data_IF_784567111546
#
_entry.id   IF_784567111546
#
_cell.length_a   1.000
_cell.length_b   1.000
_cell.length_c   1.000
_cell.angle_alpha   90.00
_cell.angle_beta   90.00
_cell.angle_gamma   90.00
#
_symmetry.space_group_name_H-M   'P 1'
#
loop_
_entity.id
_entity.type
_entity.pdbx_description
1 polymer ?
#
# COMPACT_ATOMS: atom_id res chain seq x y z
N UNK A 1 -20.72 55.78 54.62
CA UNK A 1 -20.04 55.32 53.37
C UNK A 1 -18.97 54.62 53.15
N UNK A 2 -18.97 53.40 53.29
CA UNK A 2 -17.87 52.53 52.61
C UNK A 2 -17.92 51.80 51.46
N UNK A 3 -17.19 52.37 50.45
CA UNK A 3 -16.88 52.01 49.16
C UNK A 3 -16.32 50.57 49.51
N UNK A 4 -16.82 49.93 49.46
CA UNK A 4 -16.42 47.92 49.02
C UNK A 4 -15.45 48.03 47.94
N UNK A 5 -14.26 47.60 48.25
CA UNK A 5 -12.73 47.12 47.13
C UNK A 5 -13.63 46.68 46.77
N UNK A 6 -13.95 46.49 45.56
CA UNK A 6 -13.98 45.26 44.28
C UNK A 6 -12.87 45.43 43.64
N UNK A 7 -11.85 45.19 43.88
CA UNK A 7 -10.42 44.92 43.23
C UNK A 7 -9.60 43.77 44.01
N UNK A 8 -9.56 42.69 42.98
CA UNK A 8 -8.43 41.44 42.99
C UNK A 8 -8.68 40.47 42.51
N UNK A 9 -9.78 40.00 41.77
CA UNK A 9 -10.31 38.87 41.80
C UNK A 9 -10.13 38.85 40.13
N UNK A 10 -9.51 39.78 39.55
CA UNK A 10 -9.24 39.63 38.16
C UNK A 10 -7.97 38.52 37.59
N UNK A 11 -6.71 38.93 38.59
CA UNK A 11 -5.56 38.47 38.16
C UNK A 11 -5.87 36.72 38.16
N UNK A 12 -6.79 36.47 39.29
CA UNK A 12 -6.75 34.90 39.64
C UNK A 12 -7.55 34.18 38.32
N UNK A 13 -8.42 34.61 38.03
CA UNK A 13 -9.31 34.30 36.76
C UNK A 13 -8.58 34.17 35.07
N UNK A 14 -7.72 35.45 35.13
CA UNK A 14 -6.60 35.40 34.02
C UNK A 14 -5.55 34.16 34.28
N UNK A 15 -4.95 34.12 35.60
CA UNK A 15 -4.15 32.61 35.52
C UNK A 15 -4.89 31.16 35.65
N UNK A 16 -6.48 31.12 35.79
CA UNK A 16 -6.91 30.20 35.79
C UNK A 16 -7.47 29.57 34.07
N UNK A 17 -7.37 30.42 33.58
CA UNK A 17 -8.23 30.52 32.27
C UNK A 17 -6.40 30.48 31.64
N UNK A 18 -5.28 30.68 31.62
CA UNK A 18 -3.97 30.61 30.94
C UNK A 18 -3.54 29.27 31.35
N UNK A 19 -4.10 28.72 32.55
CA UNK A 19 -3.50 27.65 33.11
C UNK A 19 -4.45 26.31 32.46
N UNK A 20 -5.75 26.45 32.23
CA UNK A 20 -6.57 25.71 31.39
C UNK A 20 -6.33 25.40 29.94
N UNK A 21 -6.23 26.95 29.67
CA UNK A 21 -5.77 26.95 28.19
C UNK A 21 -4.15 26.11 28.04
N UNK A 22 -3.64 25.85 28.54
CA UNK A 22 -2.22 25.52 28.35
C UNK A 22 -2.26 23.85 28.67
N UNK A 23 -3.38 23.10 29.65
CA UNK A 23 -3.73 22.27 29.69
C UNK A 23 -4.33 21.71 28.39
N UNK A 24 -5.15 22.12 27.87
CA UNK A 24 -5.93 22.03 26.79
C UNK A 24 -5.39 21.86 25.26
N UNK A 25 -4.47 22.76 25.18
CA UNK A 25 -3.43 22.75 24.14
C UNK A 25 -2.47 21.63 24.57
N UNK A 26 -1.96 21.42 25.62
CA UNK A 26 -0.82 19.96 26.00
C UNK A 26 -1.69 18.92 25.90
N UNK A 27 -2.98 18.91 26.02
CA UNK A 27 -4.00 17.18 25.59
C UNK A 27 -3.82 17.04 24.00
N UNK A 28 -4.30 18.16 23.06
CA UNK A 28 -3.99 18.51 21.75
C UNK A 28 -3.03 18.04 21.24
N UNK A 29 -2.05 18.01 21.56
CA UNK A 29 -0.70 18.02 21.29
C UNK A 29 -0.50 16.68 21.53
N UNK A 30 -0.60 16.13 22.43
CA UNK A 30 -0.74 14.67 23.23
C UNK A 30 -1.22 13.64 22.05
N UNK A 31 -2.67 14.20 21.98
CA UNK A 31 -3.73 13.18 21.14
C UNK A 31 -3.42 13.44 19.53
N UNK A 32 -2.83 14.04 19.26
CA UNK A 32 -2.34 14.60 17.79
C UNK A 32 -0.89 13.91 17.22
N UNK A 33 -0.38 13.81 18.65
CA UNK A 33 1.36 13.04 18.33
C UNK A 33 1.33 11.39 18.01
N UNK A 34 -0.03 11.00 19.25
CA UNK A 34 -0.24 9.00 19.14
C UNK A 34 -1.14 8.81 18.09
N UNK A 35 -2.10 10.15 17.10
CA UNK A 35 -2.76 9.62 16.14
C UNK A 35 -1.64 9.35 14.78
N UNK A 36 -0.99 10.43 15.08
CA UNK A 36 -0.13 10.97 13.74
C UNK A 36 1.17 9.38 13.63
N UNK A 37 1.38 8.60 15.08
CA UNK A 37 2.55 7.23 15.24
C UNK A 37 1.52 6.28 14.45
N UNK A 38 -0.03 6.35 14.96
CA UNK A 38 -0.52 5.16 14.67
C UNK A 38 -0.94 5.07 13.33
N UNK A 39 -1.01 6.25 12.64
CA UNK A 39 -1.53 6.72 11.17
C UNK A 39 -0.23 6.23 10.83
N UNK A 40 0.54 6.52 10.56
CA UNK A 40 2.31 5.96 10.24
C UNK A 40 2.36 4.56 10.31
N UNK A 41 2.44 3.85 11.42
CA UNK A 41 2.73 2.25 11.74
C UNK A 41 1.21 1.35 10.84
N UNK A 42 0.30 1.98 11.08
CA UNK A 42 -0.69 1.62 10.49
C UNK A 42 -0.86 1.63 8.56
N UNK A 43 -0.47 2.87 8.50
CA UNK A 43 -0.59 2.79 6.88
C UNK A 43 1.06 2.27 6.25
N UNK A 44 1.95 2.26 7.08
CA UNK A 44 3.21 1.58 6.46
C UNK A 44 2.85 -0.26 6.62
N UNK A 45 2.36 -0.39 7.44
CA UNK A 45 2.11 -1.73 7.63
C UNK A 45 1.40 -2.52 6.41
N UNK A 46 0.38 -1.45 6.23
CA UNK A 46 -0.79 -1.72 5.32
C UNK A 46 -0.34 -1.66 4.14
N UNK A 47 1.10 -1.33 3.60
CA UNK A 47 1.89 -1.14 2.49
C UNK A 47 2.51 -2.46 2.44
N UNK A 48 3.13 -2.81 3.56
CA UNK A 48 3.91 -3.67 3.41
C UNK A 48 3.45 -4.97 3.21
N UNK A 49 2.03 -5.24 3.71
CA UNK A 49 1.31 -6.39 3.60
C UNK A 49 0.80 -6.38 2.44
N UNK A 50 0.26 -5.12 1.64
CA UNK A 50 -0.27 -5.38 0.43
C UNK A 50 1.13 -5.70 -0.59
N UNK A 51 2.32 -5.47 -0.52
CA UNK A 51 3.59 -6.09 -1.17
C UNK A 51 3.56 -7.08 -1.42
N UNK A 52 3.32 -8.15 0.10
CA UNK A 52 3.62 -9.38 0.35
C UNK A 52 2.45 -10.46 -0.50
N UNK A 53 0.97 -9.14 -0.37
CA UNK A 53 0.15 -10.44 -1.05
C UNK A 53 0.24 -9.77 -2.53
N UNK A 54 0.80 -8.98 -2.89
CA UNK A 54 1.17 -8.86 -4.60
C UNK A 54 2.40 -10.06 -4.97
N UNK A 55 3.22 -10.16 -4.08
CA UNK A 55 4.01 -11.19 -4.71
C UNK A 55 3.13 -12.68 -4.22
N UNK A 56 2.38 -12.87 -3.07
CA UNK A 56 1.45 -14.22 -3.08
C UNK A 56 0.78 -14.49 -4.34
N UNK A 57 -0.11 -13.27 -4.64
CA UNK A 57 -0.81 -13.51 -6.38
C UNK A 57 0.39 -14.06 -7.31
N UNK A 58 1.42 -13.62 -7.29
CA UNK A 58 2.51 -14.13 -8.53
C UNK A 58 2.72 -15.00 -8.06
N UNK A 59 3.28 -15.62 -6.77
CA UNK A 59 3.75 -17.47 -6.92
C UNK A 59 2.38 -18.09 -7.01
N UNK A 60 1.30 -17.70 -6.46
CA UNK A 60 0.23 -18.47 -6.42
C UNK A 60 -0.03 -19.00 -8.22
N UNK A 61 -0.09 -17.74 -8.65
CA UNK A 61 -0.92 -17.87 -10.38
C UNK A 61 0.50 -18.54 -11.28
N UNK A 62 2.08 -18.18 -10.97
CA UNK A 62 2.70 -18.65 -11.64
C UNK A 62 2.77 -20.19 -11.43
N UNK A 63 2.49 -20.79 -10.12
CA UNK A 63 2.62 -21.96 -9.81
C UNK A 63 1.14 -22.79 -10.36
N UNK A 64 0.44 -22.40 -10.59
CA UNK A 64 -1.08 -22.97 -11.14
C UNK A 64 -0.61 -23.09 -12.49
N UNK A 65 -0.27 -22.08 -13.35
CA UNK A 65 0.09 -21.72 -14.89
C UNK A 65 1.64 -23.07 -15.33
N UNK A 66 2.23 -23.25 -14.13
CA UNK A 66 3.12 -23.87 -14.02
C UNK A 66 3.30 -25.76 -13.95
N UNK A 67 2.02 -25.83 -13.18
CA UNK A 67 1.60 -27.49 -12.94
C UNK A 67 0.81 -27.83 -13.95
N UNK A 68 0.19 -26.78 -15.33
CA UNK A 68 -0.79 -27.27 -16.01
C UNK A 68 -0.14 -27.19 -17.05
N UNK A 69 1.71 -26.64 -17.63
CA UNK A 69 2.64 -26.35 -18.68
C UNK A 69 3.52 -28.06 -18.39
N UNK A 70 4.10 -28.33 -17.16
CA UNK A 70 4.81 -29.00 -16.70
C UNK A 70 4.26 -30.33 -16.08
N UNK A 71 3.67 -30.24 -15.52
CA UNK A 71 2.90 -31.41 -14.41
C UNK A 71 3.70 -31.85 -13.38
N UNK A 72 4.62 -32.65 -14.04
CA UNK A 72 5.61 -32.69 -12.65
C UNK A 72 7.13 -32.73 -12.94
N UNK A 73 6.95 -32.00 -13.94
CA UNK A 73 8.46 -31.59 -14.57
C UNK A 73 8.85 -30.65 -13.60
N UNK A 74 10.45 -30.63 -13.01
CA UNK A 74 10.96 -29.15 -12.19
C UNK A 74 10.66 -27.96 -12.66
N UNK A 75 10.16 -27.27 -12.32
CA UNK A 75 10.03 -25.70 -12.53
C UNK A 75 10.99 -24.73 -13.15
N UNK A 76 11.21 -25.04 -14.41
CA UNK A 76 12.56 -23.88 -15.38
C UNK A 76 12.32 -22.46 -14.85
N UNK A 77 13.55 -21.07 -14.44
CA UNK A 77 12.97 -20.26 -13.92
C UNK A 77 12.46 -19.77 -15.20
N UNK A 78 12.86 -19.92 -16.43
CA UNK A 78 12.22 -19.06 -17.42
C UNK A 78 11.04 -19.02 -17.32
N UNK A 79 9.93 -19.95 -16.86
CA UNK A 79 8.89 -19.76 -17.48
C UNK A 79 7.87 -19.31 -15.96
N UNK A 80 8.81 -19.05 -14.44
CA UNK A 80 8.21 -18.18 -13.64
C UNK A 80 8.32 -16.79 -14.28
N UNK A 81 9.47 -16.42 -14.47
CA UNK A 81 9.81 -14.79 -14.88
C UNK A 81 8.83 -14.81 -16.19
N UNK A 82 8.70 -15.54 -17.27
CA UNK A 82 7.73 -14.98 -18.18
C UNK A 82 6.30 -14.72 -17.22
N UNK A 83 5.85 -15.84 -17.11
CA UNK A 83 4.54 -15.60 -16.44
C UNK A 83 4.05 -14.56 -15.21
N UNK A 84 5.52 -13.90 -14.80
CA UNK A 84 5.53 -13.03 -13.55
C UNK A 84 5.32 -11.72 -14.64
N UNK A 85 6.29 -11.68 -15.80
CA UNK A 85 6.10 -10.41 -16.67
C UNK A 85 4.85 -10.58 -17.14
N UNK A 86 4.06 -11.08 -17.60
CA UNK A 86 2.66 -11.53 -18.38
C UNK A 86 1.87 -10.58 -17.05
N UNK A 87 1.62 -10.98 -15.73
CA UNK A 87 0.72 -10.27 -14.90
C UNK A 87 1.52 -8.76 -14.15
N UNK A 88 2.68 -8.61 -14.60
CA UNK A 88 2.93 -7.45 -14.26
C UNK A 88 3.17 -6.21 -14.94
N UNK A 89 2.71 -6.80 -16.26
CA UNK A 89 2.62 -5.93 -17.95
C UNK A 89 1.37 -5.12 -17.76
N UNK A 90 1.33 -3.88 -18.92
CA UNK A 90 0.43 -3.29 -18.62
C UNK A 90 -0.43 -3.85 -19.19
N UNK A 91 -2.16 -3.74 -18.68
CA UNK A 91 -3.39 -4.83 -19.39
C UNK A 91 -3.74 -4.10 -20.81
N UNK A 92 -3.05 -3.46 -21.78
CA UNK A 92 -3.27 -3.18 -23.22
C UNK A 92 -2.05 -4.39 -23.78
N UNK A 93 -1.28 -4.87 -22.97
CA UNK A 93 0.15 -5.72 -23.57
C UNK A 93 -0.84 -7.07 -23.44
N UNK A 94 -1.25 -7.90 -24.38
CA UNK A 94 -1.25 -8.92 -24.40
C UNK A 94 -0.04 -9.83 -24.86
N UNK A 95 0.59 -10.32 -23.61
CA UNK A 95 1.79 -11.04 -23.68
C UNK A 95 1.49 -12.84 -23.60
N UNK A 96 0.30 -13.04 -24.00
CA UNK A 96 -0.14 -14.49 -24.19
C UNK A 96 0.74 -15.08 -25.45
N UNK A 97 0.77 -14.48 -26.53
CA UNK A 97 1.90 -15.30 -27.50
C UNK A 97 2.82 -15.72 -26.94
N UNK A 98 4.21 -14.58 -26.15
CA UNK A 98 5.02 -14.92 -25.61
C UNK A 98 5.22 -16.64 -25.42
N UNK A 99 4.33 -16.50 -24.14
CA UNK A 99 3.75 -17.90 -23.31
C UNK A 99 3.88 -18.97 -23.98
N UNK A 100 2.64 -18.66 -25.24
CA UNK A 100 2.44 -19.67 -26.00
C UNK A 100 3.96 -20.30 -26.88
N UNK A 101 4.41 -19.39 -27.69
CA UNK A 101 5.94 -19.64 -28.27
C UNK A 101 6.70 -20.35 -26.89
N UNK A 102 6.72 -19.90 -26.12
CA UNK A 102 7.89 -20.62 -25.05
C UNK A 102 7.53 -21.88 -25.37
N UNK A 103 6.06 -22.33 -25.06
CA UNK A 103 5.56 -23.73 -25.17
C UNK A 103 5.92 -24.58 -26.05
N UNK A 104 5.81 -24.15 -27.22
CA UNK A 104 5.92 -24.25 -28.46
C UNK A 104 7.35 -24.63 -28.80
N UNK A 105 7.81 -23.80 -28.02
CA UNK A 105 9.82 -24.22 -28.18
C UNK A 105 10.25 -25.40 -27.34
N UNK A 106 9.96 -25.68 -26.05
CA UNK A 106 9.52 -26.89 -25.47
C UNK A 106 9.44 -28.21 -25.50
N UNK A 107 8.06 -28.34 -26.81
CA UNK A 107 7.94 -29.39 -27.09
C UNK A 107 6.54 -29.69 -26.28
N UNK A 108 5.71 -28.50 -25.45
CA UNK A 108 4.93 -29.10 -24.48
C UNK A 108 3.66 -29.23 -25.78
N UNK A 109 3.58 -30.30 -25.48
CA UNK A 109 1.72 -30.38 -26.64
C UNK A 109 0.52 -30.44 -25.84
N UNK A 110 0.13 -28.76 -26.21
CA UNK A 110 -1.04 -28.55 -25.68
C UNK A 110 -2.02 -28.88 -26.35
N UNK A 111 -3.17 -29.41 -25.48
CA UNK A 111 -4.57 -29.60 -26.08
C UNK A 111 -4.92 -28.34 -25.73
N UNK A 112 -6.15 -28.02 -26.50
CA UNK A 112 -6.87 -26.84 -26.14
C UNK A 112 -7.82 -26.45 -25.19
N UNK A 113 -7.84 -28.23 -24.39
CA UNK A 113 -8.76 -27.75 -23.68
C UNK A 113 -7.48 -27.18 -22.08
N UNK A 114 -6.24 -27.02 -22.48
CA UNK A 114 -5.16 -27.16 -21.53
C UNK A 114 -4.86 -25.66 -21.87
N UNK A 115 -4.76 -25.17 -23.11
CA UNK A 115 -4.89 -24.09 -23.52
C UNK A 115 -5.77 -22.88 -23.24
N UNK A 116 -6.72 -23.28 -23.02
CA UNK A 116 -7.93 -21.92 -22.70
C UNK A 116 -7.88 -22.21 -21.10
N UNK A 117 -7.79 -22.94 -20.42
CA UNK A 117 -7.30 -22.90 -19.34
C UNK A 117 -6.04 -21.85 -18.49
N UNK A 118 -5.07 -22.70 -19.14
CA UNK A 118 -3.95 -21.54 -19.00
C UNK A 118 -4.17 -19.96 -19.36
N UNK A 119 -4.56 -19.72 -20.47
CA UNK A 119 -5.06 -17.99 -21.07
C UNK A 119 -6.36 -17.57 -19.82
N UNK A 120 -6.89 -18.26 -19.24
CA UNK A 120 -8.27 -17.78 -17.97
C UNK A 120 -7.45 -18.04 -16.74
N UNK A 121 -6.52 -18.95 -16.09
CA UNK A 121 -5.32 -18.43 -15.07
C UNK A 121 -4.61 -17.24 -15.52
N UNK A 122 -3.98 -16.76 -16.66
CA UNK A 122 -3.37 -15.77 -16.66
C UNK A 122 -4.60 -14.42 -16.77
N UNK A 123 -5.55 -14.46 -17.00
CA UNK A 123 -6.36 -13.50 -16.87
C UNK A 123 -6.61 -13.34 -15.88
N UNK A 124 -6.99 -14.15 -14.64
CA UNK A 124 -7.28 -14.26 -13.67
C UNK A 124 -6.52 -13.44 -12.44
N UNK A 125 -5.15 -14.04 -12.92
CA UNK A 125 -3.92 -13.59 -12.29
C UNK A 125 -3.55 -11.96 -12.20
N UNK A 126 -3.53 -11.69 -13.63
CA UNK A 126 -3.48 -10.24 -14.07
C UNK A 126 -4.30 -9.54 -13.67
N UNK A 127 -5.92 -9.65 -13.76
CA UNK A 127 -6.86 -9.17 -13.16
C UNK A 127 -6.87 -8.75 -11.98
N UNK A 128 -6.16 -9.92 -10.65
CA UNK A 128 -5.99 -10.27 -9.39
C UNK A 128 -5.23 -8.88 -9.15
N UNK A 129 -4.03 -9.08 -9.89
CA UNK A 129 -2.28 -8.32 -9.70
C UNK A 129 -2.87 -6.80 -9.92
N UNK A 130 -3.85 -6.79 -10.70
CA UNK A 130 -3.85 -4.90 -11.30
C UNK A 130 -4.74 -4.18 -10.05
N UNK A 131 -5.83 -5.26 -9.56
CA UNK A 131 -6.55 -4.94 -8.58
C UNK A 131 -5.92 -4.80 -7.05
N UNK A 132 -5.23 -5.38 -6.29
CA UNK A 132 -4.33 -5.29 -5.63
C UNK A 132 -3.53 -4.26 -5.76
N UNK A 133 -2.51 -4.41 -7.30
CA UNK A 133 -1.73 -3.22 -7.01
C UNK A 133 -2.32 -2.11 -7.24
N UNK A 134 -3.35 -1.85 -8.06
CA UNK A 134 -3.97 -0.45 -7.68
C UNK A 134 -4.46 -0.17 -6.21
N UNK A 135 -5.09 -1.10 -5.38
CA UNK A 135 -5.09 -0.61 -3.73
C UNK A 135 -4.06 -0.03 -3.10
N UNK A 136 -2.86 -0.64 -3.47
CA UNK A 136 -1.87 -0.37 -3.02
C UNK A 136 -1.21 0.90 -3.59
N UNK A 137 -1.31 1.33 -4.82
CA UNK A 137 -1.02 2.55 -5.48
C UNK A 137 -1.81 3.77 -4.38
N UNK A 138 -3.14 3.31 -4.17
CA UNK A 138 -4.13 4.39 -3.97
C UNK A 138 -3.93 4.74 -1.93
N UNK A 139 -3.33 3.43 -1.83
CA UNK A 139 -2.76 3.36 -0.03
C UNK A 139 -1.54 4.42 -0.01
N UNK A 140 -0.68 4.20 -1.24
CA UNK A 140 0.56 4.83 -0.97
C UNK A 140 0.28 6.52 -1.16
N UNK A 141 -0.69 7.09 -2.24
CA UNK A 141 -1.09 7.99 -2.60
C UNK A 141 -1.84 9.23 -1.53
N UNK A 142 -2.99 8.20 -1.15
CA UNK A 142 -3.55 8.71 0.49
C UNK A 142 -2.12 9.20 1.55
N UNK A 143 -1.00 7.91 1.54
CA UNK A 143 -0.39 7.94 2.57
C UNK A 143 0.69 9.76 2.34
N UNK A 144 1.27 9.42 0.71
CA UNK A 144 2.11 10.94 0.64
C UNK A 144 1.12 12.29 0.85
N UNK A 145 -0.42 12.13 0.39
CA UNK A 145 -1.13 13.35 0.89
C UNK A 145 -0.98 13.83 2.42
N UNK A 146 -1.25 12.70 2.61
CA UNK A 146 -0.93 12.99 4.24
C UNK A 146 0.65 13.50 4.76
N UNK A 147 1.69 13.07 3.86
CA UNK A 147 2.67 13.55 4.61
C UNK A 147 2.39 15.05 4.27
N UNK A 148 2.93 15.02 2.19
CA UNK A 148 2.13 16.45 2.25
C UNK A 148 1.33 17.44 2.70
N UNK A 149 0.67 16.78 3.86
CA UNK A 149 -0.41 18.43 4.61
C UNK A 149 0.63 18.96 5.56
N UNK A 150 0.12 19.79 5.75
CA UNK A 150 1.36 20.92 6.66
C UNK A 150 0.63 20.29 8.21
N UNK A 151 -0.33 20.19 8.61
CA UNK A 151 -0.69 19.69 9.56
C UNK A 151 -0.18 17.98 10.09
N UNK A 152 -0.97 17.11 9.47
CA UNK A 152 -0.55 15.45 9.51
C UNK A 152 0.96 15.41 9.00
N UNK A 153 1.77 15.82 8.07
CA UNK A 153 3.05 15.82 7.87
C UNK A 153 3.87 16.23 8.26
N UNK A 154 3.86 17.80 9.57
CA UNK A 154 4.47 17.80 10.75
C UNK A 154 4.24 16.86 11.28
N UNK A 155 3.32 16.27 12.09
CA UNK A 155 3.67 15.34 12.78
C UNK A 155 3.84 13.88 12.58
N UNK A 156 3.68 13.16 11.35
CA UNK A 156 4.34 12.42 10.79
C UNK A 156 5.17 12.35 10.63
N UNK A 157 6.10 13.56 10.24
CA UNK A 157 8.30 13.95 10.07
C UNK A 157 8.30 13.78 11.76
N UNK A 158 7.59 14.45 12.64
CA UNK A 158 8.28 14.32 13.92
C UNK A 158 8.28 13.21 14.90
N UNK A 159 7.64 12.22 14.23
CA UNK A 159 7.55 11.04 14.62
C UNK A 159 8.32 9.69 13.63
N UNK A 160 9.23 10.76 12.80
CA UNK A 160 9.89 9.85 11.75
C UNK A 160 9.26 8.87 10.61
N UNK A 161 7.99 9.69 10.37
CA UNK A 161 7.89 8.78 9.21
C UNK A 161 7.82 9.61 7.92
N UNK A 162 7.96 8.99 6.76
CA UNK A 162 7.77 8.08 6.44
C UNK A 162 8.75 7.37 6.72
N UNK A 163 9.10 5.98 7.11
CA UNK A 163 10.21 4.88 7.31
C UNK A 163 10.42 3.95 6.22
N UNK A 164 9.13 3.88 5.26
CA UNK A 164 9.18 3.04 3.75
C UNK A 164 9.54 4.06 3.01
N UNK A 165 10.61 3.28 1.79
CA UNK A 165 10.88 4.29 0.99
C UNK A 165 9.57 3.92 -0.24
N UNK A 166 8.55 5.03 -0.09
CA UNK A 166 7.20 5.44 -0.83
C UNK A 166 7.90 5.27 -2.26
N UNK A 167 6.83 4.94 -3.55
CA UNK A 167 6.94 5.26 -4.27
C UNK A 167 6.70 6.71 -4.97
N UNK A 168 7.84 7.01 -5.52
CA UNK A 168 7.85 8.52 -6.30
C UNK A 168 6.15 8.82 -6.93
N UNK A 169 5.71 9.57 -6.74
CA UNK A 169 4.30 9.92 -7.35
C UNK A 169 4.49 9.97 -8.70
N UNK A 170 3.95 9.75 -9.98
CA UNK A 170 4.01 10.22 -11.09
C UNK A 170 3.39 11.67 -11.35
N UNK A 171 4.54 12.46 -11.34
CA UNK A 171 3.94 13.97 -11.74
C UNK A 171 3.14 13.63 -12.35
N UNK A 172 1.99 14.32 -12.91
CA UNK A 172 0.90 14.16 -13.75
C UNK A 172 1.33 15.81 -14.51
#
# INVERSE_FOLDING_TARGET
MTAEKRESKQPELKRILAIGGAAVLTIVLIISQVTAQSIGQRTEHRIKTGQIELDGILEQYSTQVSSIVLGSEPKPDSLVVMVRNHFVAPPDIENDQDLLLWMQEHDIAMSDLRDEKIRQLLKEGRSAYQEQRRYLRETEHAYHQAIDSLYSGFWLSINGYPTLALNKQPTQ
#
